data_IF_237839424396
#
_entry.id   IF_237839424396
#
_cell.length_a   1.000
_cell.length_b   1.000
_cell.length_c   1.000
_cell.angle_alpha   90.00
_cell.angle_beta   90.00
_cell.angle_gamma   90.00
#
_symmetry.space_group_name_H-M   'P 1'
#
loop_
_entity.id
_entity.type
_entity.pdbx_description
1 polymer ?
#
# COMPACT_ATOMS: atom_id res chain seq x y z
N UNK A 1 29.10 -25.74 19.72
CA UNK A 1 28.75 -25.33 18.47
C UNK A 1 27.97 -23.88 18.71
N UNK A 2 28.59 -22.65 18.40
CA UNK A 2 28.01 -21.64 18.97
C UNK A 2 26.58 -21.27 17.83
N UNK A 3 25.44 -20.88 17.84
CA UNK A 3 23.99 -20.88 16.64
C UNK A 3 24.39 -19.08 16.74
N UNK A 4 24.66 -18.63 16.02
CA UNK A 4 24.89 -17.14 15.55
C UNK A 4 23.50 -16.77 15.45
N UNK A 5 22.14 -16.90 15.92
CA UNK A 5 21.12 -16.30 16.00
C UNK A 5 21.43 -14.52 15.35
N UNK A 6 20.78 -13.92 14.16
CA UNK A 6 20.77 -12.54 13.72
C UNK A 6 19.61 -11.96 14.36
N UNK A 7 19.79 -10.88 14.96
CA UNK A 7 18.36 -10.44 15.61
C UNK A 7 17.88 -9.62 14.02
N UNK A 8 15.93 -10.07 14.50
CA UNK A 8 15.69 -9.48 13.35
C UNK A 8 14.98 -8.19 14.20
N UNK A 9 14.90 -7.27 13.52
CA UNK A 9 13.88 -5.95 14.01
C UNK A 9 12.78 -5.73 13.47
N UNK A 10 11.56 -5.83 14.15
CA UNK A 10 10.06 -4.96 13.50
C UNK A 10 9.09 -4.15 14.51
N UNK A 11 8.55 -3.21 13.21
CA UNK A 11 8.23 -2.09 14.55
C UNK A 11 6.40 -2.62 14.50
N UNK A 12 5.88 -2.22 15.16
CA UNK A 12 4.59 -2.86 15.40
C UNK A 12 3.80 -1.39 15.59
N UNK A 13 2.93 -0.52 15.41
CA UNK A 13 2.61 0.31 15.50
C UNK A 13 3.04 1.64 16.24
N UNK A 14 2.40 1.73 17.29
CA UNK A 14 2.90 3.34 17.99
C UNK A 14 4.08 2.39 19.20
N UNK A 15 4.41 1.35 19.16
CA UNK A 15 5.35 0.73 20.39
C UNK A 15 7.12 0.76 19.95
N UNK A 16 7.29 1.31 18.97
CA UNK A 16 8.80 1.45 18.34
C UNK A 16 9.46 0.30 18.02
N UNK A 17 10.62 0.32 17.97
CA UNK A 17 11.28 -0.81 16.93
C UNK A 17 11.42 -1.84 18.14
N UNK A 18 10.80 -3.01 18.09
CA UNK A 18 10.74 -4.71 19.00
C UNK A 18 11.83 -5.19 18.38
N UNK A 19 13.01 -5.62 19.07
CA UNK A 19 14.24 -6.06 18.79
C UNK A 19 13.62 -7.74 18.96
N UNK A 20 13.23 -8.37 18.26
CA UNK A 20 12.89 -10.53 18.02
C UNK A 20 14.40 -11.02 18.02
N UNK A 21 14.25 -11.73 18.78
CA UNK A 21 15.39 -12.68 18.62
C UNK A 21 15.46 -14.19 18.56
N UNK A 22 14.95 -14.96 17.20
CA UNK A 22 14.04 -15.86 16.75
C UNK A 22 14.91 -17.11 17.80
N UNK A 23 15.26 -17.15 18.89
CA UNK A 23 15.87 -18.62 19.85
C UNK A 23 14.91 -19.40 19.28
N UNK A 24 14.96 -21.13 18.88
CA UNK A 24 14.20 -22.04 19.27
C UNK A 24 14.31 -22.14 20.90
N UNK A 25 13.13 -22.33 21.38
CA UNK A 25 12.88 -22.77 22.73
C UNK A 25 13.87 -24.17 23.06
N UNK A 26 14.59 -24.60 24.24
CA UNK A 26 15.23 -25.81 24.35
C UNK A 26 14.12 -27.04 24.26
N UNK A 27 14.94 -27.80 23.27
CA UNK A 27 14.03 -29.15 23.04
C UNK A 27 13.37 -28.77 21.82
N UNK A 28 13.70 -27.43 21.25
CA UNK A 28 12.77 -27.91 19.82
C UNK A 28 13.38 -28.05 18.38
N UNK A 29 12.95 -28.97 18.18
CA UNK A 29 13.13 -29.80 17.09
C UNK A 29 13.06 -29.52 15.44
N UNK A 30 11.60 -28.13 15.54
CA UNK A 30 11.51 -27.54 14.39
C UNK A 30 11.45 -25.99 14.56
N UNK A 31 12.04 -25.29 13.45
CA UNK A 31 12.22 -23.99 13.43
C UNK A 31 10.52 -23.28 13.88
N UNK A 32 10.11 -22.57 14.96
CA UNK A 32 9.01 -21.69 15.02
C UNK A 32 9.04 -20.79 13.86
N UNK A 33 7.76 -21.22 13.02
CA UNK A 33 7.46 -20.78 11.67
C UNK A 33 6.27 -19.21 12.06
N UNK A 34 6.86 -18.48 11.72
CA UNK A 34 6.06 -16.75 12.54
C UNK A 34 5.16 -16.45 10.79
N UNK A 35 4.29 -15.98 11.17
CA UNK A 35 2.91 -15.83 10.07
C UNK A 35 2.77 -14.27 10.60
N UNK A 36 3.50 -13.81 9.63
CA UNK A 36 2.99 -11.82 10.32
C UNK A 36 1.89 -11.16 9.21
N UNK A 37 0.95 -10.86 9.63
CA UNK A 37 -0.42 -10.12 8.57
C UNK A 37 -0.08 -8.64 8.73
N UNK A 38 0.67 -7.83 7.73
CA UNK A 38 0.11 -6.17 8.43
C UNK A 38 -0.57 -5.73 7.38
N UNK A 39 -1.70 -5.00 7.92
CA UNK A 39 -2.72 -3.87 7.20
C UNK A 39 -1.85 -2.02 7.35
N UNK A 40 -1.23 -2.04 5.74
CA UNK A 40 -1.15 -0.57 5.24
C UNK A 40 -2.00 0.14 4.95
N UNK A 41 -2.00 1.14 5.60
CA UNK A 41 -3.24 2.20 4.82
C UNK A 41 -2.66 3.17 3.88
N UNK A 42 -2.68 2.71 2.67
CA UNK A 42 -1.98 3.62 1.69
C UNK A 42 -3.46 4.81 1.30
N UNK A 43 -2.47 5.78 1.13
CA UNK A 43 -3.96 6.82 0.18
C UNK A 43 -3.24 7.15 -1.30
N UNK A 44 -4.62 7.30 -2.00
CA UNK A 44 -3.93 7.64 -3.07
C UNK A 44 -3.44 8.23 -3.85
N UNK A 45 -3.12 9.04 -3.25
CA UNK A 45 -2.25 10.17 -3.26
C UNK A 45 -0.41 9.36 -3.23
N UNK A 46 -0.36 8.53 -2.53
CA UNK A 46 0.76 7.54 -1.64
C UNK A 46 0.51 6.52 -2.91
N UNK A 47 -0.08 5.90 -3.73
CA UNK A 47 -0.06 4.62 -4.71
C UNK A 47 0.14 5.69 -5.99
N UNK A 48 -0.04 7.36 -6.46
CA UNK A 48 0.77 7.87 -7.23
C UNK A 48 2.14 8.12 -7.44
N UNK A 49 2.57 8.49 -5.76
CA UNK A 49 4.09 8.80 -5.80
C UNK A 49 4.51 7.66 -5.86
N UNK A 50 4.21 6.14 -5.60
CA UNK A 50 5.24 4.69 -5.66
C UNK A 50 5.25 4.78 -7.34
N UNK A 51 4.31 5.04 -8.59
CA UNK A 51 4.16 5.01 -9.66
C UNK A 51 5.59 6.31 -10.17
N UNK A 52 5.36 7.55 -9.52
CA UNK A 52 6.47 8.40 -9.58
C UNK A 52 7.44 7.74 -9.34
N UNK A 53 7.95 6.92 -8.80
CA UNK A 53 9.34 6.37 -8.46
C UNK A 53 9.52 5.53 -8.96
N UNK A 54 8.39 4.62 -9.56
CA UNK A 54 8.73 3.53 -10.72
C UNK A 54 9.00 4.34 -12.06
N UNK A 55 8.58 5.78 -12.79
CA UNK A 55 9.09 6.11 -13.87
C UNK A 55 10.50 6.66 -13.96
N UNK A 56 10.78 7.28 -12.91
CA UNK A 56 12.08 7.59 -12.44
C UNK A 56 12.96 6.32 -12.34
N UNK A 57 12.63 5.41 -12.16
CA UNK A 57 13.54 4.15 -12.23
C UNK A 57 13.87 3.69 -13.63
N UNK A 58 13.01 4.76 -14.39
CA UNK A 58 12.92 3.87 -15.85
C UNK A 58 11.98 3.26 -16.55
N UNK A 59 11.07 2.98 -15.70
CA UNK A 59 9.48 2.16 -16.80
C UNK A 59 9.32 4.00 -17.13
N UNK A 60 8.55 2.70 -18.67
CA UNK A 60 7.71 3.91 -19.51
C UNK A 60 6.52 3.88 -18.57
N UNK A 61 5.69 5.25 -19.26
CA UNK A 61 4.72 5.82 -18.46
C UNK A 61 3.33 4.51 -19.50
N UNK A 62 3.50 4.35 -20.81
CA UNK A 62 2.81 3.22 -21.46
C UNK A 62 2.62 2.13 -20.60
N UNK A 63 3.68 1.45 -20.23
CA UNK A 63 4.05 0.79 -19.65
C UNK A 63 2.76 0.36 -18.49
N UNK A 64 2.49 1.48 -17.83
CA UNK A 64 1.26 1.56 -16.49
C UNK A 64 0.06 1.59 -17.39
N UNK A 65 -0.58 1.47 -18.50
CA UNK A 65 -1.75 1.18 -18.54
C UNK A 65 -2.32 -0.86 -18.78
N UNK A 66 -1.45 -1.34 -18.34
CA UNK A 66 -1.92 -2.54 -17.87
C UNK A 66 -2.04 -2.62 -16.45
N UNK A 67 -3.46 -2.90 -15.87
CA UNK A 67 -4.17 -2.69 -14.54
C UNK A 67 -3.41 -3.34 -13.39
N UNK A 68 -3.05 -4.51 -13.94
CA UNK A 68 -2.01 -5.71 -13.16
C UNK A 68 -1.20 -5.46 -12.63
N UNK A 69 -0.23 -5.34 -13.47
CA UNK A 69 1.40 -4.58 -13.55
C UNK A 69 1.30 -3.46 -12.73
N UNK A 70 0.41 -2.11 -13.12
CA UNK A 70 0.40 -1.05 -12.32
C UNK A 70 0.38 -1.50 -10.94
N UNK A 71 -0.68 -1.86 -10.61
CA UNK A 71 -1.04 -2.55 -9.43
C UNK A 71 -0.17 -3.49 -8.42
N UNK A 72 0.58 -4.40 -9.62
CA UNK A 72 1.91 -4.89 -8.61
C UNK A 72 3.00 -3.80 -7.97
N UNK A 73 3.43 -3.16 -9.20
CA UNK A 73 4.32 -2.27 -9.27
C UNK A 73 4.23 -1.05 -8.23
N UNK A 74 2.88 -0.82 -7.53
CA UNK A 74 2.55 0.00 -6.63
C UNK A 74 2.98 -0.30 -5.34
N UNK A 75 2.46 -2.13 -5.35
CA UNK A 75 2.72 -2.48 -3.69
C UNK A 75 4.29 -3.03 -3.83
N UNK A 76 4.55 -3.45 -4.62
CA UNK A 76 5.83 -3.50 -4.77
C UNK A 76 6.97 -2.65 -4.27
N UNK A 77 6.80 -1.32 -4.76
CA UNK A 77 7.50 0.00 -4.48
C UNK A 77 7.14 0.36 -3.11
N UNK A 78 5.86 0.25 -2.65
CA UNK A 78 5.62 0.98 -0.93
C UNK A 78 6.16 0.06 -0.14
N UNK A 79 6.57 -1.64 -0.32
CA UNK A 79 7.13 -2.15 0.43
C UNK A 79 8.84 -2.34 0.77
N UNK A 80 9.14 -1.95 -1.40
CA UNK A 80 10.55 -1.72 -1.18
C UNK A 80 11.29 -0.76 -0.64
N UNK A 81 10.63 0.72 -1.14
CA UNK A 81 10.78 1.65 -0.64
C UNK A 81 10.71 2.26 0.36
N UNK A 82 9.41 1.95 1.31
CA UNK A 82 9.29 2.40 2.46
C UNK A 82 8.59 3.56 2.68
N UNK A 83 7.94 4.09 3.80
CA UNK A 83 6.91 5.17 3.61
C UNK A 83 7.59 6.50 3.42
N UNK A 84 8.65 6.92 4.25
CA UNK A 84 9.87 7.96 3.39
C UNK A 84 9.90 8.59 2.49
N UNK A 85 10.12 7.46 1.23
CA UNK A 85 10.81 7.53 0.13
C UNK A 85 9.55 7.75 -0.83
N UNK A 86 8.18 7.37 0.01
CA UNK A 86 6.86 7.50 -1.24
C UNK A 86 6.67 9.05 -0.88
N UNK A 87 6.64 9.11 0.46
CA UNK A 87 6.29 10.81 1.38
C UNK A 87 7.39 11.93 0.52
N UNK A 88 8.23 11.71 0.52
CA UNK A 88 9.76 12.15 -0.60
C UNK A 88 9.26 12.70 -2.00
N UNK A 89 8.82 11.59 -2.62
CA UNK A 89 8.06 11.30 -3.67
C UNK A 89 7.10 11.81 -4.12
N UNK A 90 5.80 11.69 -3.27
CA UNK A 90 4.96 13.07 -3.17
C UNK A 90 5.01 14.14 -3.02
N UNK A 91 5.90 14.67 -2.41
CA UNK A 91 6.05 16.10 -1.80
C UNK A 91 7.02 16.86 -3.55
N UNK A 92 7.60 15.86 -4.02
CA UNK A 92 8.53 15.82 -5.55
C UNK A 92 7.18 16.24 -6.32
N UNK A 93 6.01 15.20 -6.18
CA UNK A 93 5.18 15.72 -7.45
C UNK A 93 4.03 16.79 -7.40
N UNK A 94 4.28 17.19 -5.70
CA UNK A 94 3.36 18.30 -5.70
C UNK A 94 4.69 20.30 -6.18
N UNK A 95 5.21 19.65 -5.79
CA UNK A 95 6.31 20.71 -6.34
C UNK A 95 6.83 21.07 -7.54
N UNK A 96 5.89 20.11 -8.50
CA UNK A 96 6.13 19.87 -9.97
C UNK A 96 5.80 21.69 -10.14
N UNK A 97 6.44 22.38 -11.40
CA UNK A 97 5.93 23.97 -11.58
C UNK A 97 4.75 23.81 -13.10
N UNK A 98 3.65 24.13 -12.70
CA UNK A 98 2.33 24.47 -13.64
C UNK A 98 2.60 24.63 -14.71
N UNK A 99 2.18 23.24 -15.54
CA UNK A 99 2.45 23.82 -17.16
C UNK A 99 3.69 22.64 -17.61
N UNK A 100 4.30 21.86 -16.70
CA UNK A 100 5.74 21.41 -17.03
C UNK A 100 5.49 19.96 -17.47
N UNK A 101 6.12 19.03 -18.02
CA UNK A 101 6.08 17.96 -18.52
C UNK A 101 5.76 17.00 -17.33
N UNK A 102 7.04 17.39 -16.45
CA UNK A 102 6.25 16.86 -14.84
C UNK A 102 5.13 16.77 -14.32
N UNK A 103 4.69 17.72 -14.06
CA UNK A 103 3.57 18.57 -13.54
C UNK A 103 2.13 17.25 -14.60
N UNK A 104 2.13 17.51 -16.03
CA UNK A 104 1.15 16.51 -16.92
C UNK A 104 1.26 15.46 -16.59
N UNK A 105 2.74 14.76 -16.01
CA UNK A 105 3.18 12.91 -15.64
C UNK A 105 2.78 12.85 -14.64
N UNK A 106 2.88 14.18 -13.45
CA UNK A 106 2.07 13.86 -12.06
C UNK A 106 0.57 13.22 -12.03
N UNK A 107 -0.07 14.77 -13.10
CA UNK A 107 -1.58 14.57 -12.92
C UNK A 107 -2.35 13.16 -13.62
N UNK A 108 -1.22 12.25 -14.57
CA UNK A 108 -1.31 11.40 -15.52
C UNK A 108 -1.66 10.15 -14.65
N UNK A 109 -0.81 9.95 -13.40
CA UNK A 109 -0.45 9.25 -12.34
C UNK A 109 -1.70 9.12 -11.46
N UNK A 110 -1.98 9.99 -11.07
CA UNK A 110 -3.34 10.61 -10.05
C UNK A 110 -4.33 9.91 -10.93
N UNK A 111 -4.67 10.50 -12.10
CA UNK A 111 -5.52 10.01 -13.20
C UNK A 111 -5.91 8.52 -13.19
N UNK A 112 -4.31 7.94 -13.84
CA UNK A 112 -4.55 6.26 -13.82
C UNK A 112 -4.81 5.72 -12.32
N UNK A 113 -4.36 6.29 -11.28
CA UNK A 113 -4.41 5.37 -9.48
C UNK A 113 -5.93 5.71 -9.17
N UNK A 114 -6.42 7.04 -9.67
CA UNK A 114 -7.88 7.10 -9.53
C UNK A 114 -9.05 6.14 -10.30
N UNK A 115 -8.73 5.93 -11.69
CA UNK A 115 -8.81 4.35 -12.10
C UNK A 115 -9.15 3.38 -11.95
N UNK A 116 -7.58 3.23 -11.18
CA UNK A 116 -7.53 1.72 -10.51
C UNK A 116 -8.15 1.51 -9.81
N UNK A 117 -8.13 2.29 -8.63
CA UNK A 117 -8.39 2.19 -6.80
C UNK A 117 -9.41 3.05 -6.79
N UNK A 118 -9.83 3.75 -6.89
CA UNK A 118 -10.68 5.57 -7.10
C UNK A 118 -12.35 5.02 -7.20
N UNK A 119 -12.79 3.25 -6.79
CA UNK A 119 -14.16 3.14 -6.49
C UNK A 119 -13.88 2.19 -5.07
N UNK A 120 -13.82 2.92 -4.29
CA UNK A 120 -13.32 2.58 -2.98
C UNK A 120 -14.54 1.77 -2.73
N UNK A 121 -14.41 -0.15 -1.86
CA UNK A 121 -15.71 -0.95 -1.68
C UNK A 121 -17.23 -0.33 -1.42
N UNK A 122 -18.14 -0.20 -2.50
CA UNK A 122 -19.32 -0.55 -1.90
C UNK A 122 -19.56 -1.45 -0.95
N UNK A 123 -19.50 -1.50 0.11
CA UNK A 123 -20.08 -2.16 1.41
C UNK A 123 -21.05 -3.14 0.90
N UNK A 124 -21.33 -3.95 -0.13
CA UNK A 124 -22.32 -4.50 -0.18
C UNK A 124 -23.24 -5.46 0.97
N UNK A 125 -23.45 -4.66 1.74
CA UNK A 125 -23.97 -5.22 3.17
C UNK A 125 -24.99 -4.08 3.54
N UNK A 126 -24.99 -2.68 2.98
CA UNK A 126 -25.95 -1.41 3.81
C UNK A 126 -26.97 -1.35 3.06
N UNK A 127 -27.37 -1.60 1.66
CA UNK A 127 -28.35 -1.00 0.91
C UNK A 127 -29.43 -1.77 0.63
N UNK A 128 -29.45 -3.05 1.61
CA UNK A 128 -30.67 -3.84 1.82
C UNK A 128 -31.47 -3.51 2.63
N UNK A 129 -31.48 -2.76 3.67
CA UNK A 129 -32.13 -2.51 5.20
C UNK A 129 -32.60 -1.51 5.23
N UNK A 130 -32.76 -0.52 3.89
CA UNK A 130 -33.91 0.74 3.81
C UNK A 130 -35.02 0.60 2.49
N UNK A 131 -34.93 -0.42 2.18
CA UNK A 131 -36.32 -0.83 1.89
C UNK A 131 -37.55 -2.28 2.54
N UNK A 132 -37.39 -1.96 3.44
CA UNK A 132 -38.17 -3.53 4.26
C UNK A 132 -38.83 -3.19 5.36
N UNK A 133 -39.85 -1.47 5.46
CA UNK A 133 -40.44 -1.35 6.38
C UNK A 133 -41.32 -0.41 5.98
N UNK A 134 -41.89 -0.25 4.97
CA UNK A 134 -43.38 0.28 3.62
C UNK A 134 -44.30 -0.97 3.53
N UNK A 135 -44.33 -1.99 4.44
CA UNK A 135 -45.31 -2.58 4.35
C UNK A 135 -46.24 -2.69 5.75
N UNK A 136 -47.33 -2.59 5.66
CA UNK A 136 -48.44 -2.75 7.00
C UNK A 136 -48.72 -1.50 8.16
N UNK A 137 -49.82 -0.32 7.79
CA UNK A 137 -50.87 -0.74 9.03
C UNK A 137 -51.79 0.20 8.14
N UNK A 138 -52.61 -0.82 7.46
CA UNK A 138 -54.12 -0.68 6.99
C UNK A 138 -55.13 -1.01 7.67
N UNK A 139 -56.14 -0.73 8.67
CA UNK A 139 -57.20 -1.35 9.22
C UNK A 139 -57.67 -0.26 10.12
#
# INVERSE_FOLDING_TARGET
>A
MMLVTSKATGHVGTSGPIDFTPVLREDAETPATMQMAMNVDISLEDAAAALWIVLRGGIELSALDNDRFTHEMVLETIFAEGGNAVAAARDEMNDQPAGSFEAHTAHALRSRVAALYGTGPAVAGQARQCRADRREVAR
#
